data_IF_841793688966
#
_entry.id   IF_841793688966
#
_cell.length_a   1.000
_cell.length_b   1.000
_cell.length_c   1.000
_cell.angle_alpha   90.00
_cell.angle_beta   90.00
_cell.angle_gamma   90.00
#
_symmetry.space_group_name_H-M   'P 1'
#
loop_
_entity.id
_entity.type
_entity.pdbx_description
1 polymer ?
#
# COMPACT_ATOMS: atom_id res chain seq x y z
N UNK A 1 44.13 40.48 20.36
CA UNK A 1 42.22 40.43 20.50
C UNK A 1 41.67 39.66 19.73
N UNK A 2 41.03 38.28 19.67
CA UNK A 2 40.46 38.13 18.68
C UNK A 2 39.48 37.78 19.34
N UNK A 3 37.89 38.23 18.57
CA UNK A 3 36.27 38.29 19.28
C UNK A 3 36.16 37.04 19.15
N UNK A 4 35.34 36.68 20.66
CA UNK A 4 34.05 35.50 20.73
C UNK A 4 33.41 35.61 19.66
N UNK A 5 32.77 34.46 18.43
CA UNK A 5 31.54 34.82 17.79
C UNK A 5 30.81 34.44 18.93
N UNK A 6 29.63 34.89 18.99
CA UNK A 6 28.60 34.29 19.90
C UNK A 6 27.12 33.24 19.12
N UNK A 7 26.98 32.58 20.03
CA UNK A 7 26.01 31.03 19.24
C UNK A 7 25.02 31.19 18.89
N UNK A 8 24.53 32.23 17.87
CA UNK A 8 23.38 32.81 17.68
C UNK A 8 23.58 32.63 16.38
N UNK A 9 24.67 32.29 15.41
CA UNK A 9 24.41 32.77 14.12
C UNK A 9 24.32 31.06 13.46
N UNK A 10 23.72 29.89 13.65
CA UNK A 10 23.57 28.67 12.85
C UNK A 10 21.94 28.50 12.52
N UNK A 11 21.55 29.21 11.31
CA UNK A 11 20.38 28.67 10.66
C UNK A 11 20.20 27.19 10.57
N UNK A 12 19.16 26.69 11.16
CA UNK A 12 18.85 25.80 11.11
C UNK A 12 17.89 24.55 12.03
N UNK A 13 18.56 24.83 13.40
CA UNK A 13 18.08 23.82 14.33
C UNK A 13 16.70 24.34 15.23
N UNK A 14 15.97 23.57 15.15
CA UNK A 14 14.30 24.08 15.43
C UNK A 14 14.66 23.56 16.89
N UNK A 15 14.43 24.95 17.82
CA UNK A 15 14.30 25.35 19.02
C UNK A 15 13.33 23.89 20.13
N UNK A 16 13.76 23.09 20.13
CA UNK A 16 13.23 21.78 20.77
C UNK A 16 13.85 20.40 21.61
N UNK A 17 15.15 20.49 20.22
CA UNK A 17 16.05 19.68 20.84
C UNK A 17 16.80 19.85 21.88
N UNK A 18 16.98 19.56 22.98
CA UNK A 18 18.01 19.29 24.44
C UNK A 18 19.05 19.10 23.78
N UNK A 19 20.25 19.69 23.36
CA UNK A 19 21.64 20.08 23.10
C UNK A 19 22.25 18.04 23.64
N UNK A 20 22.32 17.25 22.88
CA UNK A 20 22.71 15.68 23.17
C UNK A 20 23.59 16.16 23.70
N UNK A 21 23.76 15.74 25.28
CA UNK A 21 24.64 15.69 26.45
C UNK A 21 24.82 14.27 26.92
N UNK A 22 25.90 13.54 26.86
CA UNK A 22 26.47 12.58 27.65
C UNK A 22 27.08 11.31 26.73
N UNK A 23 27.64 10.89 27.17
CA UNK A 23 27.61 9.42 25.73
C UNK A 23 26.62 8.32 26.24
N UNK A 24 26.13 8.46 27.28
CA UNK A 24 24.66 7.28 27.09
C UNK A 24 24.14 7.18 26.18
N UNK A 25 23.10 8.76 26.07
CA UNK A 25 22.62 9.23 24.64
C UNK A 25 23.21 9.21 23.37
N UNK A 26 24.28 8.97 22.99
CA UNK A 26 25.02 8.34 22.13
C UNK A 26 25.32 6.73 21.77
N UNK A 27 25.27 6.13 22.94
CA UNK A 27 25.02 4.43 23.17
C UNK A 27 23.78 4.31 22.68
N UNK A 28 22.54 4.89 23.15
CA UNK A 28 21.58 4.15 22.99
C UNK A 28 21.04 4.48 21.84
N UNK A 29 20.96 5.76 21.10
CA UNK A 29 20.77 5.77 19.86
C UNK A 29 21.77 5.09 18.69
N UNK A 30 22.91 5.02 19.12
CA UNK A 30 24.07 3.78 18.64
C UNK A 30 23.37 2.34 18.39
N UNK A 31 22.46 2.09 19.56
CA UNK A 31 22.24 0.69 19.89
C UNK A 31 20.98 0.25 18.93
N UNK A 32 20.10 1.77 18.61
CA UNK A 32 18.66 1.70 18.16
C UNK A 32 18.76 1.68 16.56
N UNK A 33 20.18 2.42 16.11
CA UNK A 33 20.62 2.01 14.66
C UNK A 33 20.62 1.14 14.46
N UNK A 34 21.79 0.19 14.93
CA UNK A 34 22.23 -0.72 15.03
C UNK A 34 21.63 -2.22 14.76
N UNK A 35 20.42 -2.01 16.00
CA UNK A 35 19.42 -2.82 16.27
C UNK A 35 18.15 -2.70 14.88
N UNK A 36 17.87 -1.20 14.35
CA UNK A 36 17.45 -1.23 12.80
C UNK A 36 18.04 -1.69 12.05
N UNK A 37 19.38 -1.81 11.53
CA UNK A 37 20.04 -1.98 10.83
C UNK A 37 20.25 -3.47 10.73
N UNK A 38 20.10 -4.24 11.74
CA UNK A 38 20.07 -5.84 12.03
C UNK A 38 18.52 -5.93 11.46
N UNK A 39 17.63 -5.53 12.09
CA UNK A 39 16.86 -5.86 11.58
C UNK A 39 16.04 -5.87 9.95
N UNK A 40 16.46 -4.54 9.17
CA UNK A 40 16.71 -4.51 7.68
C UNK A 40 17.54 -5.57 6.89
N UNK A 41 18.77 -6.12 7.76
CA UNK A 41 19.22 -7.13 7.74
C UNK A 41 18.45 -8.32 7.04
N UNK A 42 18.03 -8.71 8.47
CA UNK A 42 17.09 -9.92 8.69
C UNK A 42 15.92 -9.74 7.75
N UNK A 43 15.37 -8.65 7.20
CA UNK A 43 14.52 -8.17 6.16
C UNK A 43 14.67 -8.83 5.18
N UNK A 44 15.65 -8.30 4.83
CA UNK A 44 16.35 -8.73 3.23
C UNK A 44 16.07 -10.13 3.05
N UNK A 45 17.33 -10.76 4.07
CA UNK A 45 17.47 -11.99 4.54
C UNK A 45 16.00 -13.05 3.84
N UNK A 46 15.06 -12.12 4.27
CA UNK A 46 14.06 -12.95 4.67
C UNK A 46 12.96 -12.81 3.43
N UNK A 47 12.86 -11.56 2.74
CA UNK A 47 12.68 -11.12 1.38
C UNK A 47 13.16 -12.33 0.55
N UNK A 48 14.17 -12.56 0.58
CA UNK A 48 15.26 -13.39 -0.20
C UNK A 48 14.37 -14.80 -0.33
N UNK A 49 13.93 -15.06 1.01
CA UNK A 49 14.20 -16.58 1.25
C UNK A 49 12.91 -16.95 1.19
N UNK A 50 11.75 -16.00 1.52
CA UNK A 50 10.34 -16.40 1.76
C UNK A 50 9.16 -15.84 0.83
N UNK A 51 9.73 -14.81 -0.46
CA UNK A 51 9.04 -13.77 -0.67
C UNK A 51 8.20 -13.34 -0.16
N UNK A 52 8.69 -12.64 1.05
CA UNK A 52 7.80 -11.20 1.95
C UNK A 52 7.68 -10.74 1.76
N UNK A 53 7.86 -9.80 0.04
CA UNK A 53 8.15 -8.45 -0.10
C UNK A 53 6.71 -7.30 -0.32
N UNK A 54 6.65 -6.54 -0.82
CA UNK A 54 5.41 -6.03 -0.98
C UNK A 54 4.62 -6.03 -1.67
N UNK A 55 5.17 -6.47 -2.84
CA UNK A 55 4.59 -7.34 -3.96
C UNK A 55 3.67 -8.44 -3.15
N UNK A 56 4.29 -9.56 -2.43
CA UNK A 56 3.48 -10.43 -2.28
C UNK A 56 2.64 -10.15 -0.72
N UNK A 57 2.44 -8.79 -0.11
CA UNK A 57 1.74 -8.28 0.36
C UNK A 57 -0.06 -7.18 -0.26
N UNK A 58 0.49 -7.09 -1.66
CA UNK A 58 -0.09 -6.44 -2.58
C UNK A 58 -0.89 -7.66 -2.68
N UNK A 59 -0.56 -8.64 -3.24
CA UNK A 59 -1.02 -9.82 -3.44
C UNK A 59 -2.19 -10.63 -2.72
N UNK A 60 -1.58 -10.61 -1.76
CA UNK A 60 -2.32 -10.81 -0.78
C UNK A 60 -3.69 -10.48 -0.21
N UNK A 61 -3.11 -9.52 -0.02
CA UNK A 61 -4.39 -8.25 0.03
C UNK A 61 -5.61 -8.18 -0.74
N UNK A 62 -5.15 -8.61 -2.14
CA UNK A 62 -6.23 -8.50 -3.88
C UNK A 62 -6.60 -10.22 -3.74
N UNK A 63 -6.07 -11.06 -3.09
CA UNK A 63 -6.49 -12.60 -2.94
C UNK A 63 -8.00 -12.44 -1.88
N UNK A 64 -7.07 -12.12 -0.71
CA UNK A 64 -8.50 -11.71 0.33
C UNK A 64 -9.64 -11.11 -0.22
N UNK A 65 -9.63 -9.51 -1.59
CA UNK A 65 -10.95 -9.66 -2.08
C UNK A 65 -11.33 -10.50 -3.36
N UNK A 66 -10.34 -11.22 -3.93
CA UNK A 66 -10.80 -12.29 -4.63
C UNK A 66 -11.97 -13.42 -3.79
N UNK A 67 -11.01 -13.87 -2.58
CA UNK A 67 -12.10 -14.86 -2.06
C UNK A 67 -13.57 -14.54 -1.56
N UNK A 68 -13.58 -13.22 -1.39
CA UNK A 68 -14.85 -12.55 -0.97
C UNK A 68 -15.84 -12.09 -2.20
N UNK A 69 -15.20 -12.11 -3.38
CA UNK A 69 -15.61 -12.12 -4.36
C UNK A 69 -16.43 -13.42 -5.20
N UNK A 70 -15.22 -14.57 -5.07
CA UNK A 70 -15.70 -15.71 -5.51
C UNK A 70 -16.89 -16.62 -3.97
N UNK A 71 -17.12 -15.88 -2.83
CA UNK A 71 -18.22 -16.52 -2.09
C UNK A 71 -19.79 -15.44 -2.77
N UNK A 72 -19.39 -14.20 -3.47
CA UNK A 72 -20.49 -13.50 -3.77
C UNK A 72 -21.14 -14.19 -4.87
N UNK A 73 -20.37 -14.78 -5.95
CA UNK A 73 -20.41 -15.36 -7.34
C UNK A 73 -21.08 -16.62 -6.80
N UNK A 74 -21.00 -17.53 -5.90
CA UNK A 74 -21.58 -18.67 -5.84
C UNK A 74 -22.94 -18.51 -5.16
N UNK A 75 -23.09 -17.49 -4.31
CA UNK A 75 -24.29 -17.35 -3.91
C UNK A 75 -25.71 -16.75 -4.84
N UNK A 76 -25.56 -16.54 -5.85
CA UNK A 76 -25.66 -15.57 -6.83
C UNK A 76 -25.62 -14.68 -7.28
N UNK A 77 -26.88 -13.60 -7.00
CA UNK A 77 -27.24 -12.10 -7.40
C UNK A 77 -26.81 -11.41 -5.70
N UNK A 78 -25.46 -10.77 -5.57
CA UNK A 78 -25.73 -10.10 -3.85
C UNK A 78 -26.13 -9.32 -3.73
N UNK A 79 -26.49 -9.41 -2.47
CA UNK A 79 -27.09 -8.26 -2.15
C UNK A 79 -26.39 -6.69 -2.05
N UNK A 80 -27.45 -5.52 -1.47
CA UNK A 80 -26.89 -4.11 -1.47
C UNK A 80 -25.78 -4.55 0.10
N UNK A 81 -26.12 -5.42 0.49
CA UNK A 81 -25.01 -5.03 2.07
C UNK A 81 -23.96 -6.32 1.79
N UNK A 82 -23.75 -7.32 1.04
CA UNK A 82 -22.69 -7.84 0.34
C UNK A 82 -22.06 -7.17 -0.40
N UNK A 83 -22.45 -6.07 -0.96
CA UNK A 83 -21.35 -5.31 -2.13
C UNK A 83 -20.84 -4.48 -1.11
N UNK A 84 -21.21 -4.18 -0.01
CA UNK A 84 -21.03 -3.00 0.99
C UNK A 84 -19.88 -3.59 1.65
N UNK A 85 -19.91 -4.86 1.84
CA UNK A 85 -18.61 -5.68 2.88
C UNK A 85 -17.30 -5.94 1.77
N UNK A 86 -17.56 -6.37 0.07
CA UNK A 86 -16.69 -6.16 -0.53
C UNK A 86 -16.13 -4.70 -0.89
N UNK A 87 -16.99 -3.30 -1.24
CA UNK A 87 -16.66 -2.36 -1.40
C UNK A 87 -15.32 -1.91 -0.14
N UNK A 88 -16.20 -2.49 0.92
CA UNK A 88 -14.86 -1.84 2.49
C UNK A 88 -13.55 -2.63 2.05
N UNK A 89 -13.73 -3.82 1.77
CA UNK A 89 -12.43 -4.28 1.64
C UNK A 89 -11.65 -4.00 0.21
N UNK A 90 -12.04 -3.83 -0.69
CA UNK A 90 -11.47 -3.14 -2.11
C UNK A 90 -11.09 -1.77 -1.74
N UNK A 91 -11.78 -1.23 -0.98
CA UNK A 91 -11.05 0.17 -0.64
C UNK A 91 -10.26 0.22 0.66
N UNK A 92 -10.22 -0.72 1.29
CA UNK A 92 -8.60 -1.42 2.03
C UNK A 92 -7.93 -1.55 1.61
N UNK A 93 -7.70 -1.95 0.55
CA UNK A 93 -6.97 -3.07 -0.62
C UNK A 93 -6.09 -1.82 -1.25
N UNK A 94 -7.29 -0.97 -1.99
CA UNK A 94 -6.91 0.57 -2.75
C UNK A 94 -5.90 1.02 -2.11
N UNK A 95 -6.30 1.80 -0.50
CA UNK A 95 -6.14 2.49 0.10
C UNK A 95 -4.38 1.93 0.84
N UNK A 96 -4.46 0.65 0.80
CA UNK A 96 -3.29 0.51 1.43
C UNK A 96 -2.24 0.25 -0.06
N UNK A 97 -2.60 -0.21 -1.17
CA UNK A 97 -1.49 -0.28 -2.18
C UNK A 97 -1.41 1.37 -2.73
N UNK A 98 -2.09 2.21 -2.61
CA UNK A 98 -1.50 3.63 -2.59
C UNK A 98 -0.86 3.93 -1.77
N UNK A 99 -0.72 3.92 -0.43
CA UNK A 99 0.35 3.91 0.51
C UNK A 99 1.48 3.58 0.76
N UNK A 100 2.21 2.14 0.21
CA UNK A 100 2.75 1.31 0.18
C UNK A 100 3.11 1.24 -1.28
N UNK A 101 2.54 0.90 -2.16
CA UNK A 101 3.15 0.91 -3.39
C UNK A 101 2.95 1.65 -4.87
N UNK A 102 2.14 2.05 -4.79
CA UNK A 102 1.90 3.41 -5.74
C UNK A 102 2.75 4.45 -5.69
N UNK A 103 2.31 5.32 -4.71
CA UNK A 103 3.45 6.74 -3.96
C UNK A 103 4.73 6.13 -4.08
N UNK A 104 5.38 4.84 -3.87
CA UNK A 104 6.58 4.72 -3.85
C UNK A 104 7.40 4.35 -5.50
N UNK A 105 6.11 4.06 -6.22
CA UNK A 105 6.52 3.36 -7.31
C UNK A 105 6.11 4.72 -8.47
N UNK A 106 5.65 5.49 -8.31
CA UNK A 106 5.24 7.49 -8.65
C UNK A 106 7.11 8.07 -8.95
N UNK A 107 7.63 7.38 -7.92
CA UNK A 107 9.06 8.18 -7.94
C UNK A 107 9.85 7.44 -9.19
N UNK A 108 8.98 6.54 -9.73
CA UNK A 108 10.25 5.52 -11.03
C UNK A 108 9.18 5.67 -12.43
N UNK A 109 10.27 5.98 -13.43
CA UNK A 109 9.07 6.59 -15.07
C UNK A 109 8.88 5.48 -15.52
N UNK A 110 9.79 4.30 -15.23
CA UNK A 110 8.77 2.94 -15.90
C UNK A 110 7.79 2.26 -15.50
N UNK A 111 8.01 2.66 -14.39
CA UNK A 111 6.18 2.00 -13.79
C UNK A 111 4.95 3.13 -13.59
N UNK A 112 5.09 4.34 -13.61
CA UNK A 112 4.25 5.32 -13.75
C UNK A 112 3.22 5.83 -14.39
N UNK A 113 2.89 4.72 -15.75
CA UNK A 113 1.58 4.29 -16.51
C UNK A 113 0.91 3.16 -15.59
N UNK A 114 1.62 2.36 -15.22
CA UNK A 114 0.89 1.00 -14.40
C UNK A 114 0.19 1.52 -13.38
N UNK A 115 0.57 2.12 -12.30
CA UNK A 115 0.18 2.92 -11.29
C UNK A 115 -0.72 3.44 -11.90
N UNK A 116 -0.49 4.71 -12.46
CA UNK A 116 -1.93 5.50 -13.14
C UNK A 116 -3.38 4.72 -13.38
N UNK A 117 -3.08 3.75 -14.73
CA UNK A 117 -3.94 2.77 -14.45
C UNK A 117 -5.04 1.87 -14.11
N UNK A 118 -3.71 1.23 -12.65
CA UNK A 118 -3.87 1.14 -11.49
C UNK A 118 -5.07 1.72 -10.40
N UNK A 119 -4.58 2.71 -10.53
CA UNK A 119 -5.40 3.67 -9.45
C UNK A 119 -6.73 4.30 -10.30
N UNK A 120 -6.40 3.93 -11.93
CA UNK A 120 -7.85 4.54 -12.23
C UNK A 120 -8.94 3.61 -12.21
N UNK A 121 -8.34 2.59 -12.56
CA UNK A 121 -9.17 1.36 -11.98
C UNK A 121 -9.67 1.11 -10.93
N UNK A 122 -9.13 1.27 -9.78
CA UNK A 122 -9.58 0.78 -8.12
C UNK A 122 -10.67 2.06 -8.37
N UNK A 123 -10.25 3.47 -8.15
CA UNK A 123 -11.17 4.58 -8.07
C UNK A 123 -12.77 4.04 -9.22
N UNK A 124 -12.54 3.45 -10.37
CA UNK A 124 -13.45 3.53 -11.05
C UNK A 124 -14.70 2.31 -10.63
N UNK A 125 -14.20 1.37 -9.97
CA UNK A 125 -14.54 -0.26 -9.20
C UNK A 125 -15.19 0.79 -8.05
N UNK A 126 -14.55 1.46 -7.14
CA UNK A 126 -15.32 1.74 -5.85
C UNK A 126 -16.36 2.98 -6.08
N UNK A 127 -16.50 3.49 -7.23
CA UNK A 127 -17.50 4.25 -7.88
C UNK A 127 -18.63 3.43 -8.04
N UNK A 128 -18.63 2.26 -8.72
CA UNK A 128 -19.60 1.24 -9.30
C UNK A 128 -19.84 0.87 -8.65
N UNK A 129 -19.44 0.48 -7.03
CA UNK A 129 -19.68 -0.05 -6.19
C UNK A 129 -20.92 0.77 -4.86
N UNK A 130 -20.59 2.08 -5.37
CA UNK A 130 -20.71 3.09 -4.36
C UNK A 130 -22.44 3.28 -5.01
N UNK A 131 -22.23 3.20 -6.64
CA UNK A 131 -23.67 3.35 -7.28
C UNK A 131 -24.84 2.37 -7.10
N UNK A 132 -24.09 0.80 -6.95
CA UNK A 132 -25.13 -0.29 -6.97
C UNK A 132 -25.37 -0.18 -5.19
N UNK A 133 -24.73 0.17 -4.78
CA UNK A 133 -25.06 0.00 -2.92
C UNK A 133 -26.14 1.51 -2.57
N UNK A 134 -26.21 2.38 -3.12
CA UNK A 134 -27.04 3.26 -3.35
C UNK A 134 -28.62 3.31 -3.97
N UNK A 135 -28.98 1.95 -5.10
CA UNK A 135 -29.84 1.73 -5.64
C UNK A 135 -29.70 2.90 -6.77
N UNK A 136 -28.81 3.14 -7.22
CA UNK A 136 -29.00 4.47 -8.30
C UNK A 136 -29.75 4.15 -9.48
N UNK A 137 -29.58 2.25 -9.76
CA UNK A 137 -29.62 1.48 -10.88
C UNK A 137 -31.13 0.98 -11.06
N UNK A 138 -31.59 0.89 -12.16
CA UNK A 138 -32.78 0.52 -12.23
C UNK A 138 -32.72 -1.08 -11.21
N UNK A 139 -33.62 -1.99 -10.54
CA UNK A 139 -33.61 -2.73 -10.10
C UNK A 139 -33.66 -4.49 -11.06
N UNK A 140 -34.29 -4.20 -11.96
CA UNK A 140 -34.29 -5.00 -13.61
C UNK A 140 -32.75 -4.96 -13.84
N UNK A 141 -32.11 -4.03 -13.79
CA UNK A 141 -30.68 -3.99 -14.68
C UNK A 141 -29.92 -4.59 -13.38
N UNK A 142 -29.71 -4.43 -12.17
CA UNK A 142 -29.20 -4.55 -11.01
C UNK A 142 -28.13 -5.87 -10.82
N UNK A 143 -28.92 -7.26 -11.63
CA UNK A 143 -28.50 -8.54 -11.21
C UNK A 143 -27.05 -8.34 -12.42
N UNK A 144 -27.41 -8.05 -13.53
CA UNK A 144 -26.48 -7.76 -14.94
C UNK A 144 -25.26 -7.00 -14.35
N UNK A 145 -25.39 -5.68 -13.99
CA UNK A 145 -24.53 -4.62 -13.56
C UNK A 145 -23.59 -5.20 -12.04
N UNK A 146 -24.64 -5.42 -10.97
CA UNK A 146 -23.71 -6.56 -9.94
C UNK A 146 -22.59 -7.88 -10.52
N UNK A 147 -23.52 -8.33 -11.36
CA UNK A 147 -22.39 -9.51 -11.89
C UNK A 147 -21.36 -8.88 -12.93
N UNK A 148 -21.09 -7.90 -13.47
CA UNK A 148 -20.35 -7.45 -14.40
C UNK A 148 -19.56 -6.84 -13.04
N UNK A 149 -19.69 -6.05 -12.32
CA UNK A 149 -19.03 -5.18 -11.14
C UNK A 149 -17.86 -6.46 -10.29
N UNK A 150 -18.52 -7.55 -10.61
CA UNK A 150 -17.59 -8.84 -9.76
C UNK A 150 -16.86 -8.90 -11.03
N UNK A 151 -17.10 -9.37 -12.12
CA UNK A 151 -16.06 -9.37 -12.93
C UNK A 151 -14.70 -8.30 -13.25
N UNK A 152 -15.23 -6.84 -13.06
CA UNK A 152 -14.13 -6.06 -13.20
C UNK A 152 -13.47 -6.11 -12.48
N UNK A 153 -13.69 -6.11 -11.11
CA UNK A 153 -12.67 -5.97 -9.76
C UNK A 153 -12.00 -7.77 -10.00
N UNK A 154 -12.29 -9.00 -10.17
CA UNK A 154 -11.80 -10.12 -10.18
C UNK A 154 -10.62 -9.64 -11.36
N UNK A 155 -11.02 -8.92 -12.61
CA UNK A 155 -10.09 -8.62 -13.25
C UNK A 155 -8.73 -7.81 -13.12
N UNK A 156 -9.68 -6.56 -12.00
CA UNK A 156 -8.39 -5.55 -11.69
C UNK A 156 -7.61 -6.22 -10.89
N UNK A 157 -7.64 -7.51 -9.86
CA UNK A 157 -6.86 -8.30 -9.01
C UNK A 157 -5.87 -8.82 -9.76
N UNK A 158 -6.31 -9.56 -11.30
CA UNK A 158 -5.39 -10.16 -12.23
C UNK A 158 -4.45 -8.98 -12.74
N UNK A 159 -4.99 -8.29 -12.79
CA UNK A 159 -3.95 -6.70 -13.46
C UNK A 159 -3.06 -6.23 -12.73
N UNK A 160 -3.03 -5.97 -11.30
CA UNK A 160 -2.16 -5.98 -10.41
C UNK A 160 -1.22 -6.86 -10.40
N UNK A 161 -1.82 -8.28 -9.86
CA UNK A 161 -0.58 -9.13 -10.26
C UNK A 161 0.18 -9.27 -11.52
N UNK A 162 -0.84 -9.11 -12.89
CA UNK A 162 0.40 -9.05 -14.21
C UNK A 162 1.57 -7.62 -14.11
N UNK A 163 1.01 -6.90 -13.50
CA UNK A 163 1.74 -5.69 -13.96
C UNK A 163 2.15 -4.81 -12.69
N UNK A 164 1.64 -4.31 -11.62
CA UNK A 164 2.04 -3.76 -10.61
C UNK A 164 3.42 -4.57 -9.70
N UNK A 165 2.73 -6.02 -9.57
CA UNK A 165 3.76 -6.85 -8.73
C UNK A 165 5.33 -7.22 -9.25
N UNK A 166 4.85 -6.80 -10.36
CA UNK A 166 6.43 -7.27 -11.34
C UNK A 166 6.71 -5.67 -10.94
N UNK A 167 6.28 -4.69 -11.36
CA UNK A 167 6.55 -3.12 -11.11
C UNK A 167 7.68 -3.13 -9.60
N UNK A 168 6.57 -3.43 -8.51
CA UNK A 168 7.45 -3.37 -7.45
C UNK A 168 8.87 -4.24 -7.23
N UNK A 169 8.74 -5.43 -7.80
CA UNK A 169 9.74 -6.57 -7.73
C UNK A 169 10.88 -5.57 -8.47
N UNK A 170 10.55 -4.63 -9.65
CA UNK A 170 11.82 -4.50 -10.88
C UNK A 170 12.17 -3.11 -10.05
N UNK A 171 11.30 -2.27 -9.44
CA UNK A 171 11.79 -0.97 -9.68
C UNK A 171 12.12 -0.56 -7.58
N UNK A 172 11.67 -1.26 -6.69
CA UNK A 172 12.72 -1.31 -5.38
C UNK A 172 13.34 -1.99 -4.78
N UNK A 173 14.62 -1.29 -4.12
CA UNK A 173 14.86 -1.79 -3.25
C UNK A 173 14.41 -3.51 -2.76
N UNK A 174 15.33 -4.62 -2.24
CA UNK A 174 14.87 -5.11 -1.29
C UNK A 174 14.45 -4.82 -0.18
N UNK A 175 15.59 -3.53 0.18
CA UNK A 175 15.57 -3.33 1.49
C UNK A 175 13.93 -2.35 2.04
N UNK A 176 13.54 -1.33 0.90
CA UNK A 176 12.19 -0.52 0.83
C UNK A 176 10.97 -1.32 0.39
N UNK A 177 11.51 -2.32 -0.52
CA UNK A 177 10.08 -3.07 -0.70
C UNK A 177 9.76 -4.06 0.53
N UNK A 178 10.69 -4.46 1.42
CA UNK A 178 10.38 -5.04 3.00
C UNK A 178 10.15 -4.13 3.63
N UNK A 179 10.42 -2.72 4.07
CA UNK A 179 10.06 -1.60 4.82
C UNK A 179 8.85 -1.37 4.67
N UNK A 180 8.46 -1.17 3.06
CA UNK A 180 6.80 -1.00 2.62
C UNK A 180 5.84 -2.19 3.50
N UNK A 181 5.99 -3.31 2.93
CA UNK A 181 5.50 -4.69 2.94
C UNK A 181 5.02 -4.39 4.87
N UNK A 182 6.10 -4.36 5.20
CA UNK A 182 5.71 -4.22 7.35
C UNK A 182 4.75 -2.79 7.35
N UNK A 183 4.74 -2.04 6.46
CA UNK A 183 3.68 -0.86 7.06
C UNK A 183 2.77 -0.68 5.67
N UNK A 184 2.47 -2.50 5.18
CA UNK A 184 1.34 -2.63 4.66
C UNK A 184 -0.11 -3.00 5.63
N UNK A 185 -1.36 -2.11 5.22
CA UNK A 185 -1.99 -2.43 6.41
C UNK A 185 -2.95 -3.57 6.33
N UNK A 186 -2.69 -4.45 7.35
CA UNK A 186 -4.07 -5.74 7.67
C UNK A 186 -5.24 -5.56 7.81
#
# INVERSE_FOLDING_TARGET
MSELMKPQDTPGVPAGHARISGPANVRSQAEYFDARARADADAVQAARTHHDGLSARVIASGEGVHELLERLRHRGTPSRADLRLLADALAKHCEGTEVTARRALERHPAAADAVREDRAEGERLLQTLSYLIAGKLPEETYPLTASGALADIDQYVGHEQRDLAPAIDRELSPLESARLARSFPG
#
